data_IF_344022125876
#
_entry.id   IF_344022125876
#
_cell.length_a   1.000
_cell.length_b   1.000
_cell.length_c   1.000
_cell.angle_alpha   90.00
_cell.angle_beta   90.00
_cell.angle_gamma   90.00
#
_symmetry.space_group_name_H-M   'P 1'
#
loop_
_entity.id
_entity.type
_entity.pdbx_description
1 polymer ?
#
# COMPACT_ATOMS: atom_id res chain seq x y z
N UNK A 1 -12.05 2.18 66.65
CA UNK A 1 -12.56 1.91 65.29
C UNK A 1 -11.97 2.37 64.52
N UNK A 2 -11.22 1.85 63.59
CA UNK A 2 -10.68 2.18 62.15
C UNK A 2 -11.21 1.31 61.35
N UNK A 3 -11.14 2.41 60.18
CA UNK A 3 -12.23 1.99 59.04
C UNK A 3 -11.05 1.30 58.08
N UNK A 4 -11.51 0.27 57.52
CA UNK A 4 -10.67 -0.71 56.17
C UNK A 4 -10.35 0.40 55.21
N UNK A 5 -8.92 0.44 54.62
CA UNK A 5 -8.49 0.61 53.15
C UNK A 5 -9.50 0.00 51.96
N UNK A 6 -9.68 0.05 51.06
CA UNK A 6 -10.39 -0.96 49.97
C UNK A 6 -8.74 -1.31 49.21
N UNK A 7 -8.69 -2.41 49.04
CA UNK A 7 -8.26 -3.27 47.97
C UNK A 7 -8.55 -3.63 46.85
N UNK A 8 -8.09 -2.87 46.15
CA UNK A 8 -8.17 -3.35 44.48
C UNK A 8 -8.10 -2.32 43.59
N UNK A 9 -6.85 -2.33 43.15
CA UNK A 9 -6.04 -1.52 41.71
C UNK A 9 -5.48 -2.96 41.39
N UNK A 10 -6.37 -3.51 40.55
CA UNK A 10 -5.89 -4.87 39.83
C UNK A 10 -5.08 -3.93 38.44
N UNK A 11 -4.36 -4.65 38.23
CA UNK A 11 -3.16 -4.15 36.84
C UNK A 11 -4.00 -3.89 36.02
N UNK A 12 -3.95 -2.51 35.59
CA UNK A 12 -4.64 -1.79 34.06
C UNK A 12 -2.82 -2.16 33.28
N UNK A 13 -2.73 -3.26 32.61
CA UNK A 13 -1.83 -3.32 31.48
C UNK A 13 -2.10 -1.98 30.70
N UNK A 14 -0.29 -1.92 30.14
CA UNK A 14 -0.31 -0.53 30.12
C UNK A 14 -0.26 -0.80 28.27
N UNK A 15 -1.66 -0.87 27.83
CA UNK A 15 -2.77 -0.58 26.51
C UNK A 15 -2.40 0.75 25.55
N UNK A 16 -2.30 1.92 26.36
CA UNK A 16 -2.24 3.33 26.55
C UNK A 16 -1.06 3.72 25.69
N UNK A 17 -0.01 3.36 25.73
CA UNK A 17 1.39 4.38 25.83
C UNK A 17 2.08 4.34 24.39
N UNK A 18 1.68 3.42 23.22
CA UNK A 18 1.78 4.18 21.89
C UNK A 18 1.13 4.73 21.05
N UNK A 19 0.00 4.90 21.29
CA UNK A 19 -0.71 6.24 21.04
C UNK A 19 -0.81 7.32 21.11
N UNK A 20 0.55 7.62 21.92
CA UNK A 20 0.76 9.10 21.91
C UNK A 20 1.43 10.18 21.48
N UNK A 21 2.09 8.98 20.36
CA UNK A 21 2.89 10.78 19.19
C UNK A 21 2.48 10.56 17.86
N UNK A 22 1.06 10.24 17.33
CA UNK A 22 0.47 10.52 16.05
C UNK A 22 -0.86 10.63 16.30
N UNK A 23 -1.26 11.64 15.58
CA UNK A 23 -3.05 12.15 16.27
C UNK A 23 -4.29 10.36 15.61
N UNK A 24 -5.09 10.12 15.85
CA UNK A 24 -6.03 9.03 15.79
C UNK A 24 -5.42 8.68 14.72
N UNK A 25 -5.30 7.32 14.86
CA UNK A 25 -4.95 6.22 13.10
C UNK A 25 -5.88 6.12 13.00
N UNK A 26 -6.38 6.29 11.41
CA UNK A 26 -7.56 5.72 10.78
C UNK A 26 -7.97 4.47 10.35
N UNK A 27 -7.78 3.52 11.42
CA UNK A 27 -8.08 1.86 11.29
C UNK A 27 -8.86 1.45 10.19
N UNK A 28 -9.53 2.08 9.67
CA UNK A 28 -10.34 2.36 8.48
C UNK A 28 -9.55 1.80 7.37
N UNK A 29 -8.24 2.51 7.27
CA UNK A 29 -7.39 2.56 6.21
C UNK A 29 -6.47 1.25 6.41
N UNK A 30 -5.92 1.31 7.39
CA UNK A 30 -5.51 -0.25 8.02
C UNK A 30 -6.10 -1.18 6.95
N UNK A 31 -7.33 -1.30 7.63
CA UNK A 31 -7.93 -2.03 7.08
C UNK A 31 -8.60 -2.43 5.09
N UNK A 32 -8.67 -1.51 5.19
CA UNK A 32 -8.45 -1.60 3.70
C UNK A 32 -7.17 -1.90 2.96
N UNK A 33 -6.08 -1.76 3.41
CA UNK A 33 -5.15 -2.09 3.02
C UNK A 33 -5.21 -3.71 3.48
N UNK A 34 -5.47 -3.68 4.46
CA UNK A 34 -5.31 -6.13 4.74
C UNK A 34 -6.21 -6.20 3.45
N UNK A 35 -7.36 -5.92 3.18
CA UNK A 35 -8.31 -6.25 2.05
C UNK A 35 -7.16 -6.08 0.69
N UNK A 36 -6.57 -5.44 0.67
CA UNK A 36 -5.16 -5.24 -0.43
C UNK A 36 -4.58 -6.34 -0.41
N UNK A 37 -3.92 -6.72 0.96
CA UNK A 37 -2.89 -7.69 0.79
C UNK A 37 -3.96 -9.02 0.68
N UNK A 38 -4.90 -9.35 1.35
CA UNK A 38 -5.70 -10.45 0.53
C UNK A 38 -5.95 -10.74 -0.48
N UNK A 39 -6.50 -9.75 -1.35
CA UNK A 39 -6.70 -9.59 -2.88
C UNK A 39 -4.80 -10.03 -3.53
N UNK A 40 -3.97 -9.24 -2.86
CA UNK A 40 -2.86 -9.59 -3.59
C UNK A 40 -1.98 -10.90 -3.33
N UNK A 41 -2.40 -11.72 -2.24
CA UNK A 41 -2.15 -13.42 -2.34
C UNK A 41 -2.74 -14.00 -3.16
N UNK A 42 -3.87 -13.78 -3.10
CA UNK A 42 -4.83 -14.35 -3.93
C UNK A 42 -4.34 -14.45 -5.46
N UNK A 43 -4.25 -12.92 -6.06
CA UNK A 43 -4.02 -13.18 -7.23
C UNK A 43 -2.49 -13.62 -7.46
N UNK A 44 -1.45 -13.55 -6.57
CA UNK A 44 -0.40 -14.19 -6.95
C UNK A 44 -0.23 -15.69 -6.29
N UNK A 45 -1.08 -16.09 -6.05
CA UNK A 45 -0.96 -17.44 -5.47
C UNK A 45 -2.54 -18.49 -6.61
N UNK A 46 -3.27 -17.77 -7.10
CA UNK A 46 -3.74 -18.52 -8.10
C UNK A 46 -2.93 -18.26 -9.63
N UNK A 47 -2.18 -17.31 -9.55
CA UNK A 47 -1.41 -16.75 -11.12
C UNK A 47 -0.43 -18.26 -10.93
N UNK A 48 0.57 -18.49 -9.66
CA UNK A 48 1.51 -19.14 -9.80
C UNK A 48 0.97 -20.58 -9.73
N UNK A 49 0.13 -20.72 -8.91
CA UNK A 49 -0.35 -22.26 -8.48
C UNK A 49 -1.33 -22.95 -9.59
N UNK A 50 -2.48 -22.40 -9.79
CA UNK A 50 -2.94 -22.89 -10.51
C UNK A 50 -2.54 -23.47 -11.99
N UNK A 51 -2.72 -24.34 -12.10
CA UNK A 51 -2.96 -25.25 -13.49
C UNK A 51 -3.46 -24.97 -14.68
N UNK A 52 -2.70 -24.89 -15.94
CA UNK A 52 -2.97 -24.32 -17.12
C UNK A 52 -4.61 -24.99 -17.87
N UNK A 53 -5.27 -25.43 -17.65
CA UNK A 53 -6.29 -26.16 -18.39
C UNK A 53 -7.79 -25.89 -17.37
N UNK A 54 -7.32 -25.21 -15.86
CA UNK A 54 -8.25 -24.39 -15.43
C UNK A 54 -8.57 -22.98 -15.40
N UNK A 55 -7.37 -22.27 -16.18
CA UNK A 55 -7.07 -21.22 -16.08
C UNK A 55 -8.31 -20.10 -17.12
N UNK A 56 -8.94 -21.32 -18.34
CA UNK A 56 -10.31 -20.72 -18.74
C UNK A 56 -11.24 -20.66 -18.23
N UNK A 57 -12.14 -21.49 -17.27
CA UNK A 57 -12.72 -21.63 -16.47
C UNK A 57 -13.72 -19.87 -16.23
N UNK A 58 -14.59 -19.49 -15.87
CA UNK A 58 -15.25 -18.10 -16.01
C UNK A 58 -15.29 -17.83 -14.18
N UNK A 59 -14.62 -18.49 -13.13
CA UNK A 59 -14.22 -18.48 -11.95
C UNK A 59 -13.23 -17.99 -11.83
N UNK A 60 -11.76 -18.91 -12.54
CA UNK A 60 -10.88 -18.22 -12.34
C UNK A 60 -10.88 -16.52 -12.90
N UNK A 61 -10.83 -16.65 -14.47
CA UNK A 61 -10.92 -15.28 -14.91
C UNK A 61 -11.68 -14.25 -13.95
N UNK A 62 -12.72 -15.08 -12.95
CA UNK A 62 -13.46 -13.29 -12.26
C UNK A 62 -12.10 -13.35 -11.22
N UNK A 63 -12.13 -14.64 -10.93
CA UNK A 63 -10.34 -14.06 -9.76
C UNK A 63 -9.21 -13.44 -10.21
N UNK A 64 -8.92 -13.00 -11.12
CA UNK A 64 -7.96 -12.88 -12.30
C UNK A 64 -8.45 -11.04 -12.44
N UNK A 65 -9.49 -11.26 -12.33
CA UNK A 65 -10.31 -9.72 -12.43
C UNK A 65 -10.12 -9.08 -11.16
N UNK A 66 -10.55 -9.83 -9.62
CA UNK A 66 -10.87 -9.33 -8.65
C UNK A 66 -8.84 -8.84 -8.04
N UNK A 67 -7.85 -10.31 -8.57
CA UNK A 67 -6.96 -9.46 -8.16
C UNK A 67 -5.84 -8.49 -8.74
N UNK A 68 -5.92 -8.27 -9.58
CA UNK A 68 -6.01 -7.21 -10.41
C UNK A 68 -6.32 -5.30 -9.86
N UNK A 69 -7.13 -5.32 -8.40
CA UNK A 69 -7.25 -4.45 -7.36
C UNK A 69 -6.12 -4.19 -6.47
N UNK A 70 -5.85 -5.34 -6.57
CA UNK A 70 -4.32 -5.98 -5.44
C UNK A 70 -2.91 -4.41 -5.24
N UNK A 71 -2.82 -4.22 -6.61
CA UNK A 71 -1.79 -2.95 -7.05
C UNK A 71 -2.00 -1.84 -6.87
N UNK A 72 -3.24 -1.73 -7.76
CA UNK A 72 -3.98 -0.19 -7.57
C UNK A 72 -4.56 0.44 -6.40
N UNK A 73 -5.19 -0.83 -5.64
CA UNK A 73 -5.14 -0.23 -4.03
C UNK A 73 -3.80 0.36 -3.16
N UNK A 74 -2.94 -0.38 -3.31
CA UNK A 74 -1.14 -0.45 -2.66
C UNK A 74 -0.97 0.85 -3.06
N UNK A 75 -0.94 1.33 -3.94
CA UNK A 75 -0.53 2.63 -4.59
C UNK A 75 -1.79 3.64 -4.45
N UNK A 76 -2.91 3.02 -4.43
CA UNK A 76 -3.69 4.67 -3.99
C UNK A 76 -3.61 5.26 -2.30
N UNK A 77 -3.72 4.04 -1.68
CA UNK A 77 -3.21 4.21 -0.21
C UNK A 77 -2.27 4.40 -0.05
N UNK A 78 -0.88 4.41 -0.55
CA UNK A 78 0.44 5.23 -0.46
C UNK A 78 0.05 6.64 -0.93
N UNK A 79 -0.75 6.85 -1.54
CA UNK A 79 -0.75 8.53 -2.24
C UNK A 79 -1.75 9.13 -0.88
N UNK A 80 -2.94 8.39 -0.67
CA UNK A 80 -3.49 8.66 0.74
C UNK A 80 -2.54 8.72 2.27
N UNK A 81 -1.36 7.74 2.25
CA UNK A 81 -1.26 8.06 3.72
C UNK A 81 0.00 8.96 3.60
N UNK A 82 0.96 9.37 2.11
CA UNK A 82 1.58 10.84 1.65
C UNK A 82 0.99 11.57 2.49
N UNK A 83 -0.04 12.28 1.87
CA UNK A 83 -0.92 13.20 2.40
C UNK A 83 -1.18 13.57 3.55
N UNK A 84 -1.77 12.46 4.29
CA UNK A 84 -2.14 12.14 5.56
C UNK A 84 -0.66 12.59 6.56
N UNK A 85 0.35 12.20 6.35
CA UNK A 85 1.25 12.10 6.68
C UNK A 85 1.99 13.44 6.67
N UNK A 86 1.71 13.77 5.29
CA UNK A 86 2.53 15.41 5.24
C UNK A 86 1.43 16.21 5.94
N UNK A 87 0.22 16.45 6.33
CA UNK A 87 -0.32 17.31 6.82
C UNK A 87 -0.23 17.23 8.39
N UNK A 88 -0.20 16.09 8.80
CA UNK A 88 0.37 15.20 10.40
C UNK A 88 1.17 15.80 10.70
N UNK A 89 2.53 16.27 10.05
CA UNK A 89 3.60 17.04 10.73
C UNK A 89 3.62 18.35 10.08
N UNK A 90 3.13 19.04 9.38
CA UNK A 90 2.57 20.28 9.24
C UNK A 90 1.59 21.02 10.72
N UNK A 91 0.64 19.87 11.33
CA UNK A 91 0.39 20.44 12.70
C UNK A 91 1.13 20.09 13.57
N UNK A 92 2.37 19.23 13.61
CA UNK A 92 3.59 19.50 14.73
C UNK A 92 4.55 20.66 14.36
N UNK A 93 3.61 21.46 13.74
CA UNK A 93 5.16 22.67 13.73
C UNK A 93 5.95 22.59 12.45
N UNK A 94 5.93 21.03 12.28
CA UNK A 94 7.14 21.49 10.87
C UNK A 94 6.95 22.16 9.70
N UNK A 95 7.95 22.97 8.80
CA UNK A 95 8.59 23.59 7.55
C UNK A 95 7.69 22.99 6.73
N UNK A 96 7.41 23.84 5.47
CA UNK A 96 6.89 23.10 4.63
C UNK A 96 8.23 22.25 3.54
N UNK A 97 9.35 22.94 3.80
CA UNK A 97 10.67 22.05 3.26
C UNK A 97 10.75 20.72 4.14
N UNK A 98 11.14 20.73 5.56
CA UNK A 98 11.08 19.47 5.85
C UNK A 98 10.08 18.66 6.17
N UNK A 99 8.96 18.88 5.85
CA UNK A 99 7.75 18.12 5.29
C UNK A 99 7.99 17.29 3.64
N UNK A 100 8.26 18.08 2.81
CA UNK A 100 8.91 17.69 1.49
C UNK A 100 9.92 16.94 1.50
N UNK A 101 10.87 17.81 2.06
CA UNK A 101 12.05 16.65 2.42
C UNK A 101 12.11 15.17 2.81
N UNK A 102 10.88 14.91 4.04
CA UNK A 102 10.67 13.64 4.52
C UNK A 102 9.98 12.70 3.75
N UNK A 103 9.07 13.26 3.05
CA UNK A 103 8.18 12.71 1.53
C UNK A 103 9.14 12.18 0.57
N UNK A 104 10.30 12.93 0.17
CA UNK A 104 11.18 12.78 -0.90
C UNK A 104 12.00 11.58 -0.13
N UNK A 105 12.49 11.38 1.32
CA UNK A 105 13.30 10.48 2.22
C UNK A 105 12.47 9.04 2.14
N UNK A 106 11.11 9.52 2.28
CA UNK A 106 10.49 8.07 2.37
C UNK A 106 10.12 7.15 0.76
N UNK A 107 10.22 8.06 -0.04
CA UNK A 107 10.13 7.90 -1.57
C UNK A 107 11.24 7.15 -1.68
N UNK A 108 12.17 7.50 -1.51
CA UNK A 108 13.95 6.90 -1.85
C UNK A 108 14.07 5.50 -0.84
N UNK A 109 13.04 5.81 -0.03
CA UNK A 109 13.51 4.06 1.23
C UNK A 109 12.63 3.39 0.35
N UNK A 110 11.69 3.52 -0.26
CA UNK A 110 10.91 2.68 -0.73
C UNK A 110 11.45 1.86 -2.07
N UNK A 111 11.57 3.21 -2.97
CA UNK A 111 12.62 3.18 -4.13
C UNK A 111 13.77 2.20 -3.92
N UNK A 112 14.56 2.66 -2.61
CA UNK A 112 15.63 1.19 -2.53
C UNK A 112 15.31 -0.16 -2.22
N UNK A 113 14.25 -0.31 -1.05
CA UNK A 113 13.65 -1.27 -1.19
C UNK A 113 13.11 -2.20 -2.20
N UNK A 114 13.09 -1.51 -3.42
CA UNK A 114 12.79 -2.20 -4.36
C UNK A 114 13.92 -3.17 -5.11
N UNK A 115 15.02 -2.29 -4.90
CA UNK A 115 16.45 -3.17 -5.47
C UNK A 115 16.82 -4.22 -4.22
N UNK A 116 16.71 -3.66 -3.13
CA UNK A 116 16.99 -4.64 -1.98
C UNK A 116 16.11 -6.00 -1.80
N UNK A 117 15.22 -6.04 -2.65
CA UNK A 117 13.83 -6.36 -2.38
C UNK A 117 14.19 -8.11 -3.98
N UNK A 118 14.61 -7.46 -4.57
CA UNK A 118 15.47 -7.90 -5.99
C UNK A 118 16.84 -8.78 -5.79
N UNK A 119 17.37 -7.73 -5.31
CA UNK A 119 18.81 -8.62 -4.56
C UNK A 119 18.29 -9.69 -4.05
N UNK A 120 17.75 -9.49 -3.31
CA UNK A 120 17.16 -11.20 -2.16
C UNK A 120 16.53 -12.52 -3.30
N UNK A 121 15.92 -12.11 -4.54
CA UNK A 121 15.27 -12.85 -4.73
C UNK A 121 16.18 -13.61 -5.75
N UNK A 122 17.36 -12.38 -6.70
CA UNK A 122 18.44 -12.94 -7.25
C UNK A 122 19.30 -13.96 -6.38
N UNK A 123 19.55 -13.64 -5.23
CA UNK A 123 20.36 -14.47 -4.91
C UNK A 123 19.62 -15.76 -4.03
N UNK A 124 18.53 -16.13 -3.89
CA UNK A 124 17.65 -17.42 -3.03
C UNK A 124 17.26 -17.69 -4.59
N UNK A 125 16.86 -17.49 -5.98
CA UNK A 125 16.46 -17.98 -6.30
C UNK A 125 17.41 -18.74 -7.92
N UNK A 126 18.96 -17.93 -7.53
CA UNK A 126 20.03 -18.48 -8.50
C UNK A 126 19.71 -17.01 -9.87
N UNK A 127 19.04 -16.05 -10.26
CA UNK A 127 18.59 -15.26 -10.85
C UNK A 127 19.91 -14.16 -11.76
N UNK A 128 19.69 -13.90 -12.94
CA UNK A 128 21.05 -13.26 -13.28
C UNK A 128 21.07 -11.49 -12.94
N UNK A 129 22.33 -11.04 -12.85
CA UNK A 129 21.85 -9.63 -12.58
C UNK A 129 21.02 -8.56 -13.39
N UNK A 130 20.40 -9.18 -14.61
CA UNK A 130 19.27 -8.72 -15.22
C UNK A 130 18.36 -8.43 -14.46
N UNK A 131 17.91 -9.47 -13.60
CA UNK A 131 16.85 -9.57 -13.00
C UNK A 131 16.94 -8.23 -12.15
N UNK A 132 17.91 -8.24 -11.47
CA UNK A 132 18.09 -6.44 -10.57
C UNK A 132 17.36 -5.44 -10.83
N UNK A 133 17.17 -5.14 -12.47
CA UNK A 133 16.87 -3.90 -13.32
C UNK A 133 15.35 -4.50 -13.55
N UNK A 134 14.46 -5.25 -12.90
CA UNK A 134 13.47 -5.58 -13.48
C UNK A 134 12.25 -4.75 -12.56
N UNK A 135 11.64 -3.78 -13.43
CA UNK A 135 10.65 -2.82 -13.27
C UNK A 135 9.62 -3.51 -12.17
N UNK A 136 9.38 -3.38 -10.95
CA UNK A 136 8.26 -3.56 -9.75
C UNK A 136 7.11 -2.63 -9.45
N UNK A 137 6.14 -3.03 -8.52
CA UNK A 137 5.42 -2.23 -7.87
C UNK A 137 6.09 -1.50 -6.87
N UNK A 138 7.30 -2.14 -6.52
CA UNK A 138 8.06 -1.04 -5.22
C UNK A 138 8.87 0.25 -5.70
N UNK A 139 9.27 -0.22 -7.30
CA UNK A 139 9.89 0.45 -8.41
C UNK A 139 9.10 1.91 -8.91
N UNK A 140 7.32 1.60 -9.59
CA UNK A 140 7.02 2.53 -9.36
C UNK A 140 6.28 3.63 -8.58
N UNK A 141 6.19 2.72 -7.15
CA UNK A 141 5.41 3.13 -5.90
C UNK A 141 6.44 4.34 -5.85
N UNK A 142 7.63 4.14 -5.03
CA UNK A 142 9.05 5.18 -5.18
C UNK A 142 8.86 6.46 -5.77
N UNK A 143 8.93 6.17 -7.49
CA UNK A 143 9.26 7.12 -8.32
C UNK A 143 7.49 7.39 -8.66
N UNK A 144 6.60 7.15 -8.28
CA UNK A 144 5.57 7.86 -8.49
C UNK A 144 5.46 8.70 -7.00
N UNK A 145 5.65 8.37 -5.43
CA UNK A 145 5.62 9.10 -4.34
C UNK A 145 6.67 9.98 -4.55
N UNK A 146 7.65 10.17 -5.36
CA UNK A 146 8.84 11.40 -6.00
C UNK A 146 7.99 12.40 -6.51
N UNK A 147 7.13 11.67 -7.52
CA UNK A 147 6.67 13.10 -8.02
C UNK A 147 5.58 13.29 -7.76
N UNK A 148 4.67 12.84 -6.41
CA UNK A 148 3.76 13.32 -5.60
C UNK A 148 4.22 14.71 -4.58
N UNK A 149 5.30 13.72 -3.99
CA UNK A 149 6.48 15.10 -3.06
C UNK A 149 7.14 16.66 -3.96
N UNK A 150 7.07 16.11 -4.91
CA UNK A 150 6.98 17.65 -5.86
C UNK A 150 6.50 18.28 -6.23
N UNK A 151 5.23 17.32 -6.62
CA UNK A 151 3.71 18.21 -6.81
C UNK A 151 3.45 19.01 -5.23
N UNK A 152 3.60 18.40 -4.87
CA UNK A 152 2.94 18.73 -3.29
C UNK A 152 4.27 19.99 -2.69
N UNK A 153 5.28 20.12 -3.37
CA UNK A 153 6.74 21.17 -3.18
C UNK A 153 6.03 22.27 -3.88
N UNK A 154 5.23 22.25 -4.98
CA UNK A 154 5.15 23.27 -6.21
C UNK A 154 3.82 23.84 -6.01
N UNK A 155 3.03 23.19 -4.99
CA UNK A 155 1.51 23.87 -4.63
C UNK A 155 1.70 24.13 -3.31
N UNK A 156 1.55 25.60 -2.85
CA UNK A 156 1.65 26.19 -1.68
C UNK A 156 0.61 26.05 -0.96
N UNK A 157 -0.84 26.62 -1.76
CA UNK A 157 -2.05 26.25 -1.51
C UNK A 157 -2.32 24.91 -1.41
N UNK A 158 -3.63 24.67 -0.52
CA UNK A 158 -4.03 23.06 -0.68
C UNK A 158 -4.57 23.23 -1.96
N UNK A 159 -5.61 23.83 -2.54
CA UNK A 159 -6.27 23.97 -3.75
C UNK A 159 -5.34 23.59 -5.57
N UNK A 160 -4.30 24.69 -5.00
CA UNK A 160 -3.55 24.40 -5.87
C UNK A 160 -2.45 22.89 -5.86
N UNK A 161 -2.31 22.14 -4.75
CA UNK A 161 -1.89 20.67 -4.50
C UNK A 161 -3.10 19.83 -5.16
N UNK A 162 -4.50 20.69 -4.88
CA UNK A 162 -5.63 18.99 -5.46
C UNK A 162 -5.43 19.49 -6.90
N UNK A 163 -5.77 20.61 -7.78
CA UNK A 163 -5.39 20.72 -8.85
C UNK A 163 -4.43 20.28 -9.88
N UNK A 164 -3.06 20.26 -8.85
CA UNK A 164 -1.88 19.57 -9.88
C UNK A 164 -1.80 18.71 -9.81
N UNK A 165 -2.30 17.33 -8.38
CA UNK A 165 -2.56 16.20 -8.12
C UNK A 165 -3.58 15.62 -8.94
N UNK A 166 -4.89 16.19 -9.41
CA UNK A 166 -5.51 15.89 -10.56
C UNK A 166 -5.35 16.04 -11.70
N UNK A 167 -4.49 16.82 -11.85
CA UNK A 167 -4.24 16.97 -13.56
C UNK A 167 -3.15 15.88 -13.77
N UNK A 168 -2.34 15.91 -12.70
CA UNK A 168 -1.53 14.29 -12.98
C UNK A 168 -2.01 13.51 -13.18
N UNK A 169 -3.08 13.07 -12.21
CA UNK A 169 -4.50 11.25 -12.54
C UNK A 169 -4.80 11.75 -13.44
N UNK A 170 -5.43 12.75 -14.48
CA UNK A 170 -5.49 12.77 -15.52
C UNK A 170 -4.65 12.60 -16.87
N UNK A 171 -3.61 13.21 -16.75
CA UNK A 171 -2.45 13.16 -17.62
C UNK A 171 -1.71 11.52 -17.69
N UNK A 172 -1.41 11.20 -16.60
CA UNK A 172 -1.24 9.66 -16.59
C UNK A 172 -2.01 8.85 -17.41
N UNK A 173 -3.06 8.68 -16.97
CA UNK A 173 -4.27 7.81 -17.48
C UNK A 173 -4.77 8.34 -18.93
N UNK A 174 -4.62 9.65 -19.39
CA UNK A 174 -4.76 10.11 -20.81
C UNK A 174 -3.57 9.44 -21.81
N UNK A 175 -2.72 9.70 -21.49
CA UNK A 175 -0.95 9.96 -21.96
C UNK A 175 -0.66 8.23 -22.19
N UNK A 176 -1.59 7.78 -21.25
CA UNK A 176 -0.75 5.83 -21.10
C UNK A 176 -0.95 5.51 -22.85
N UNK A 177 -2.40 5.30 -23.63
CA UNK A 177 -2.19 5.03 -24.80
C UNK A 177 -1.16 5.62 -25.90
N UNK A 178 -0.83 6.30 -26.09
CA UNK A 178 -0.26 7.25 -26.81
C UNK A 178 1.34 7.30 -26.33
N UNK A 179 1.55 6.87 -24.68
CA UNK A 179 2.87 6.73 -24.74
C UNK A 179 3.51 5.52 -24.77
N UNK A 180 2.62 4.69 -24.84
CA UNK A 180 2.63 3.12 -24.99
C UNK A 180 3.29 2.94 -26.65
N UNK A 181 2.61 3.47 -27.52
CA UNK A 181 2.81 3.67 -28.74
C UNK A 181 3.73 4.26 -29.54
N UNK A 182 4.54 4.86 -28.74
CA UNK A 182 5.55 6.46 -28.89
C UNK A 182 6.79 5.36 -29.35
N UNK A 183 7.20 5.64 -30.55
CA UNK A 183 8.58 5.12 -31.54
C UNK A 183 9.46 5.57 -30.83
N UNK A 184 9.40 6.96 -30.25
CA UNK A 184 10.66 7.44 -29.79
C UNK A 184 11.54 7.02 -28.52
N UNK A 185 10.35 6.39 -27.88
CA UNK A 185 10.86 5.35 -26.89
C UNK A 185 12.17 4.55 -27.29
N UNK A 186 11.58 3.75 -28.52
CA UNK A 186 12.88 2.86 -28.87
C UNK A 186 14.32 3.23 -28.86
N UNK A 187 14.47 4.74 -28.66
CA UNK A 187 16.18 4.88 -28.62
C UNK A 187 15.91 5.11 -26.81
N UNK A 188 15.60 4.70 -26.43
CA UNK A 188 15.88 5.17 -24.48
C UNK A 188 16.51 3.69 -24.21
N UNK A 189 17.74 3.50 -23.28
CA UNK A 189 17.91 2.23 -22.69
C UNK A 189 16.98 1.33 -21.98
N UNK A 190 16.99 0.33 -22.16
CA UNK A 190 15.75 -0.32 -21.95
C UNK A 190 15.30 -0.17 -20.10
N UNK A 191 16.30 -0.41 -19.48
CA UNK A 191 16.26 0.08 -18.03
C UNK A 191 15.59 1.10 -17.50
N UNK A 192 15.31 2.60 -18.55
CA UNK A 192 14.92 3.70 -18.36
C UNK A 192 13.37 3.35 -18.84
N UNK A 193 13.21 3.21 -20.45
CA UNK A 193 12.31 2.82 -20.85
C UNK A 193 10.94 1.40 -20.06
N UNK A 194 11.68 0.86 -19.95
CA UNK A 194 10.86 -0.46 -18.80
C UNK A 194 10.20 0.74 -17.29
N UNK A 195 10.30 1.63 -17.17
CA UNK A 195 9.36 2.47 -15.95
C UNK A 195 8.78 3.06 -16.82
N UNK A 196 8.44 3.38 -18.26
CA UNK A 196 7.39 3.99 -18.87
C UNK A 196 6.42 3.32 -19.71
N UNK A 197 7.01 2.39 -20.32
CA UNK A 197 6.01 1.15 -21.31
C UNK A 197 6.26 0.03 -20.72
N UNK A 198 5.61 -1.30 -21.11
CA UNK A 198 6.11 -2.33 -20.65
C UNK A 198 7.15 -2.77 -21.52
N UNK A 199 8.16 -3.78 -21.19
CA UNK A 199 8.90 -4.19 -21.70
C UNK A 199 9.11 -5.66 -21.24
N UNK A 200 9.09 -7.06 -22.50
CA UNK A 200 9.15 -8.41 -21.96
C UNK A 200 9.71 -8.91 -21.23
N UNK A 201 9.99 -9.67 -20.08
CA UNK A 201 10.30 -10.05 -19.11
C UNK A 201 11.21 -8.89 -18.21
N UNK A 202 11.15 -7.39 -18.34
CA UNK A 202 11.98 -6.50 -17.82
C UNK A 202 10.74 -5.67 -16.29
N UNK A 203 9.46 -5.68 -17.25
CA UNK A 203 8.83 -4.80 -16.56
C UNK A 203 7.02 -5.84 -16.19
N UNK A 204 7.16 -5.76 -14.67
CA UNK A 204 5.70 -6.00 -14.24
C UNK A 204 4.57 -5.05 -14.21
N UNK A 205 5.36 -3.94 -13.81
CA UNK A 205 4.25 -2.79 -13.82
C UNK A 205 5.07 -1.54 -14.46
N UNK A 206 4.48 -0.29 -15.30
CA UNK A 206 5.07 0.57 -15.32
C UNK A 206 4.90 1.58 -14.94
N UNK A 207 5.21 3.18 -15.21
CA UNK A 207 4.33 4.38 -14.63
C UNK A 207 3.13 4.84 -15.41
N UNK A 208 2.86 4.41 -16.21
CA UNK A 208 1.17 4.63 -17.26
C UNK A 208 0.82 3.25 -17.30
N UNK A 209 -0.10 2.96 -16.73
CA UNK A 209 -0.81 4.07 -15.80
C UNK A 209 -1.05 4.00 -14.05
N UNK A 210 0.39 3.06 -13.74
CA UNK A 210 0.25 2.51 -12.58
C UNK A 210 0.18 4.43 -11.78
N UNK A 211 1.17 5.24 -11.96
CA UNK A 211 1.42 6.42 -10.52
C UNK A 211 -0.07 7.37 -10.85
N UNK A 212 -0.74 7.04 -11.54
CA UNK A 212 -2.36 7.55 -11.52
C UNK A 212 -3.09 7.16 -10.58
N UNK A 213 -2.81 5.75 -9.90
CA UNK A 213 -3.61 5.47 -8.71
C UNK A 213 -3.23 6.06 -7.38
N UNK A 214 -1.58 6.32 -7.23
CA UNK A 214 -0.56 7.27 -6.44
C UNK A 214 -1.16 8.64 -6.23
N UNK A 215 -1.49 9.43 -7.14
CA UNK A 215 -1.63 10.46 -7.60
C UNK A 215 -3.42 10.67 -6.98
N UNK A 216 -4.49 9.90 -7.47
CA UNK A 216 -5.82 9.95 -7.41
C UNK A 216 -5.53 9.28 -5.93
N UNK A 217 -5.02 8.95 -5.43
CA UNK A 217 -5.02 8.31 -3.66
C UNK A 217 -4.69 9.77 -2.89
N UNK A 218 -3.49 10.55 -3.79
CA UNK A 218 -3.29 11.86 -2.86
C UNK A 218 -4.37 12.75 -2.96
N UNK A 219 -4.78 12.96 -4.17
CA UNK A 219 -5.92 13.91 -4.18
C UNK A 219 -7.08 13.19 -2.67
N UNK A 220 -7.54 12.01 -2.94
CA UNK A 220 -8.36 11.42 -1.66
C UNK A 220 -7.59 11.76 -0.49
N UNK A 221 -6.41 11.66 -0.32
CA UNK A 221 -6.20 11.91 0.93
C UNK A 221 -6.27 13.27 1.82
N UNK A 222 -6.02 14.63 0.11
CA UNK A 222 -6.65 16.06 0.45
C UNK A 222 -7.70 16.30 1.05
N UNK A 223 -9.01 15.43 0.40
CA UNK A 223 -10.39 15.59 0.84
C UNK A 223 -10.31 15.16 2.21
N UNK A 224 -10.04 14.12 2.57
CA UNK A 224 -10.01 13.74 3.84
C UNK A 224 -9.50 14.30 4.85
N UNK A 225 -8.40 15.17 4.60
CA UNK A 225 -7.52 15.67 5.62
C UNK A 225 -7.97 17.09 5.59
N UNK A 226 -8.95 18.06 4.64
CA UNK A 226 -10.03 18.90 4.30
C UNK A 226 -10.81 19.09 5.41
N UNK A 227 -12.00 17.95 5.09
CA UNK A 227 -12.74 17.48 5.61
C UNK A 227 -12.95 17.13 7.08
N UNK A 228 -11.52 17.30 7.95
CA UNK A 228 -11.51 16.64 9.08
C UNK A 228 -12.78 17.21 10.53
N UNK A 229 -13.11 15.69 10.95
CA UNK A 229 -14.34 16.37 11.83
C UNK A 229 -15.50 16.40 11.27
N UNK A 230 -15.66 16.47 9.65
CA UNK A 230 -17.09 15.95 9.10
C UNK A 230 -16.86 14.47 8.50
N UNK A 231 -16.57 13.55 8.96
CA UNK A 231 -15.66 12.20 8.67
C UNK A 231 -16.90 11.53 8.01
N UNK A 232 -18.23 11.67 8.35
CA UNK A 232 -19.25 10.75 8.18
C UNK A 232 -19.52 11.96 6.37
N UNK A 233 -19.58 13.45 6.43
CA UNK A 233 -19.90 13.70 5.27
C UNK A 233 -19.14 13.81 4.16
N UNK A 234 -17.50 13.53 4.88
CA UNK A 234 -16.87 13.37 3.76
C UNK A 234 -17.01 12.04 2.84
N UNK A 235 -16.68 11.52 3.61
CA UNK A 235 -17.25 9.73 2.77
C UNK A 235 -18.33 9.22 2.32
N UNK A 236 -19.76 9.90 2.50
CA UNK A 236 -20.43 10.08 1.64
C UNK A 236 -20.52 10.74 0.37
N UNK A 237 -19.65 11.85 0.39
CA UNK A 237 -19.46 12.89 -0.85
C UNK A 237 -18.26 12.09 -1.46
N UNK A 238 -17.45 11.54 -1.44
CA UNK A 238 -16.41 10.10 -1.39
C UNK A 238 -16.55 9.03 -2.17
N UNK A 239 -18.04 8.14 -1.87
CA UNK A 239 -18.94 7.17 -2.16
C UNK A 239 -19.51 7.73 -3.56
N UNK A 240 -20.02 9.24 -3.42
CA UNK A 240 -20.52 9.15 -4.80
C UNK A 240 -19.73 9.97 -5.87
N UNK A 241 -18.95 10.10 -5.23
CA UNK A 241 -17.54 10.67 -6.68
C UNK A 241 -17.32 9.21 -6.92
N UNK A 242 -17.07 8.53 -6.29
CA UNK A 242 -16.07 7.17 -6.57
C UNK A 242 -17.54 6.57 -7.85
N UNK A 243 -18.63 5.84 -7.42
CA UNK A 243 -19.66 5.78 -7.84
C UNK A 243 -19.48 6.59 -9.06
N UNK A 244 -19.89 7.76 -9.60
CA UNK A 244 -19.62 8.70 -10.29
C UNK A 244 -18.70 8.41 -11.12
N UNK A 245 -17.30 8.48 -11.15
CA UNK A 245 -16.68 8.45 -11.88
C UNK A 245 -16.58 7.03 -12.24
N UNK A 246 -16.83 5.67 -11.96
CA UNK A 246 -16.95 4.29 -11.68
C UNK A 246 -18.19 4.45 -13.11
N UNK A 247 -18.95 4.72 -12.70
CA UNK A 247 -20.37 4.37 -13.47
C UNK A 247 -20.22 5.10 -15.07
N UNK A 248 -19.71 6.39 -14.93
CA UNK A 248 -19.03 7.50 -16.22
C UNK A 248 -18.25 6.63 -17.16
N UNK A 249 -17.09 6.17 -16.28
CA UNK A 249 -15.75 5.60 -17.16
C UNK A 249 -16.48 4.47 -17.95
N UNK A 250 -17.50 3.42 -17.18
CA UNK A 250 -18.03 2.33 -17.71
C UNK A 250 -19.01 2.47 -19.08
N UNK A 251 -20.07 3.47 -18.62
CA UNK A 251 -20.36 4.46 -20.04
C UNK A 251 -19.68 4.37 -21.00
N UNK A 252 -18.93 5.35 -20.78
CA UNK A 252 -17.96 5.65 -22.18
C UNK A 252 -17.13 4.47 -22.33
N UNK A 253 -16.89 3.60 -21.64
CA UNK A 253 -16.27 2.36 -22.42
C UNK A 253 -16.85 1.83 -23.64
N UNK A 254 -18.35 1.94 -23.47
CA UNK A 254 -19.13 1.96 -24.81
C UNK A 254 -18.97 2.71 -25.83
N UNK A 255 -18.45 3.79 -26.09
CA UNK A 255 -18.34 4.42 -26.84
C UNK A 255 -16.94 3.82 -27.97
N UNK A 256 -16.99 5.06 -28.92
CA UNK A 256 -15.76 4.59 -30.22
C UNK A 256 -14.62 4.81 -29.39
N UNK A 257 -13.33 4.18 -29.60
CA UNK A 257 -12.27 4.23 -28.95
C UNK A 257 -11.58 5.28 -29.53
N UNK A 258 -11.36 6.60 -28.66
CA UNK A 258 -10.59 7.87 -29.11
C UNK A 258 -8.87 7.54 -29.21
N UNK A 259 -8.03 6.38 -29.00
CA UNK A 259 -7.09 5.91 -29.56
C UNK A 259 -6.84 4.75 -30.52
N UNK A 260 -6.07 5.09 -31.65
CA UNK A 260 -6.07 3.67 -32.33
C UNK A 260 -5.60 2.55 -31.72
N UNK A 261 -4.70 2.69 -31.05
CA UNK A 261 -3.80 1.80 -29.86
C UNK A 261 -4.27 1.70 -28.52
N UNK A 262 -5.15 1.10 -28.59
CA UNK A 262 -5.16 1.13 -27.10
C UNK A 262 -5.94 -0.56 -26.80
N UNK A 263 -5.91 -0.82 -25.27
CA UNK A 263 -6.42 -2.47 -24.78
C UNK A 263 -7.12 -2.08 -23.88
N UNK A 264 -8.10 -2.32 -23.61
CA UNK A 264 -9.09 -1.69 -22.39
C UNK A 264 -8.95 -2.19 -21.32
N UNK A 265 -7.86 -3.22 -20.81
CA UNK A 265 -7.68 -4.41 -19.34
C UNK A 265 -5.74 -3.59 -19.61
N UNK A 266 -5.42 -3.23 -20.03
CA UNK A 266 -4.10 -2.66 -19.85
C UNK A 266 -3.62 -0.93 -19.90
N UNK A 267 -4.39 -0.30 -20.92
CA UNK A 267 -3.84 0.94 -21.54
C UNK A 267 -5.52 1.93 -21.59
N UNK A 268 -5.78 1.53 -21.59
CA UNK A 268 -7.46 2.34 -21.77
C UNK A 268 -7.93 3.05 -20.27
N UNK A 269 -7.93 4.45 -20.72
CA UNK A 269 -7.94 5.46 -19.56
C UNK A 269 -9.49 5.00 -19.01
N UNK A 270 -10.43 4.38 -19.95
CA UNK A 270 -11.88 4.35 -18.96
C UNK A 270 -11.53 3.12 -18.39
N UNK A 271 -11.00 2.19 -18.24
CA UNK A 271 -10.56 1.38 -17.70
C UNK A 271 -9.97 1.23 -16.43
N UNK A 272 -8.98 2.18 -16.52
CA UNK A 272 -8.21 3.16 -15.22
C UNK A 272 -9.27 3.50 -14.44
N UNK A 273 -9.91 4.63 -14.86
CA UNK A 273 -11.33 5.32 -14.17
C UNK A 273 -12.44 4.63 -13.44
N UNK A 274 -12.88 3.38 -14.52
CA UNK A 274 -13.38 2.61 -13.45
C UNK A 274 -12.86 1.91 -12.09
N UNK A 275 -11.33 1.40 -12.35
CA UNK A 275 -11.09 0.94 -10.82
C UNK A 275 -10.88 2.09 -10.05
N UNK A 276 -10.41 3.53 -10.61
CA UNK A 276 -9.82 4.24 -9.81
C UNK A 276 -11.49 4.72 -8.96
N UNK A 277 -12.41 4.99 -9.39
CA UNK A 277 -13.76 5.06 -8.86
C UNK A 277 -14.33 3.90 -7.50
N UNK A 278 -14.39 3.09 -8.28
CA UNK A 278 -14.20 1.87 -7.18
C UNK A 278 -13.52 1.70 -6.29
N UNK A 279 -11.79 1.92 -6.43
CA UNK A 279 -11.43 2.01 -5.03
C UNK A 279 -11.61 3.32 -4.29
N UNK A 280 -11.50 4.25 -5.07
CA UNK A 280 -12.29 5.48 -3.79
C UNK A 280 -13.38 5.10 -3.68
N UNK A 281 -14.53 4.50 -3.88
CA UNK A 281 -15.63 3.76 -2.90
C UNK A 281 -15.64 3.05 -1.99
N UNK A 282 -13.90 2.24 -1.98
CA UNK A 282 -13.78 1.64 -1.24
C UNK A 282 -13.41 2.02 0.39
N UNK A 283 -12.85 3.52 0.32
CA UNK A 283 -12.38 4.05 1.20
C UNK A 283 -13.49 4.30 2.27
N UNK A 284 -14.94 4.88 1.65
CA UNK A 284 -16.46 4.94 2.78
C UNK A 284 -16.98 3.71 2.87
N UNK A 285 -17.44 2.86 2.16
CA UNK A 285 -17.07 1.16 3.00
C UNK A 285 -16.37 0.60 4.12
N UNK A 286 -15.00 0.79 3.65
CA UNK A 286 -14.23 0.59 4.71
C UNK A 286 -14.49 1.50 6.33
N UNK A 287 -14.97 2.78 5.98
CA UNK A 287 -15.34 3.67 7.22
C UNK A 287 -16.44 2.94 7.51
N UNK A 288 -17.66 3.15 6.65
CA UNK A 288 -18.60 2.66 7.11
C UNK A 288 -18.88 1.21 8.11
N UNK A 289 -17.85 0.07 7.33
CA UNK A 289 -18.04 -1.18 8.22
C UNK A 289 -17.45 -1.00 9.54
N UNK A 290 -16.50 0.21 9.74
CA UNK A 290 -15.59 0.62 11.14
C UNK A 290 -16.40 0.87 12.17
N UNK A 291 -17.92 1.51 11.18
CA UNK A 291 -18.63 2.05 12.56
C UNK A 291 -19.76 1.10 12.51
N UNK A 292 -20.18 0.17 12.15
CA UNK A 292 -20.68 -0.82 12.19
C UNK A 292 -20.41 -2.35 13.25
N UNK A 293 -19.00 -2.65 12.60
CA UNK A 293 -18.24 -3.63 13.60
C UNK A 293 -17.58 -2.92 14.39
N UNK A 294 -17.81 -2.31 15.78
CA UNK A 294 -17.21 -1.75 16.76
C UNK A 294 -15.90 -2.34 17.30
N UNK A 295 -16.02 -3.46 17.18
CA UNK A 295 -14.71 -4.71 17.63
C UNK A 295 -13.17 -4.71 16.93
N UNK A 296 -13.54 -4.15 15.60
CA UNK A 296 -12.51 -4.94 14.76
C UNK A 296 -11.51 -3.46 14.49
N UNK A 297 -11.38 -2.89 15.65
CA UNK A 297 -10.04 -1.98 15.03
C UNK A 297 -9.12 -2.17 16.12
N UNK A 298 -9.18 -2.64 16.97
CA UNK A 298 -8.00 -3.35 17.83
C UNK A 298 -7.43 -5.07 17.27
N UNK A 299 -8.31 -5.56 16.73
CA UNK A 299 -8.08 -7.48 17.04
C UNK A 299 -7.77 -7.83 15.42
N UNK A 300 -8.90 -6.80 14.67
CA UNK A 300 -9.01 -7.56 13.36
C UNK A 300 -7.94 -8.22 12.27
N UNK A 301 -7.88 -9.40 12.08
CA UNK A 301 -6.76 -10.50 11.32
C UNK A 301 -6.26 -9.39 9.91
N UNK A 302 -7.57 -9.02 9.56
CA UNK A 302 -7.43 -7.67 8.26
C UNK A 302 -6.72 -7.00 8.37
N UNK A 303 -7.16 -5.99 9.32
CA UNK A 303 -6.13 -5.31 10.09
C UNK A 303 -4.75 -5.15 10.09
N UNK A 304 -4.75 -6.21 11.31
CA UNK A 304 -3.34 -6.59 11.33
C UNK A 304 -2.16 -6.99 10.33
N UNK A 305 -2.83 -7.82 9.35
CA UNK A 305 -2.54 -7.90 8.02
C UNK A 305 -1.99 -6.61 7.11
N UNK A 306 -3.10 -5.68 7.36
CA UNK A 306 -2.56 -4.14 6.49
C UNK A 306 -1.89 -3.34 6.84
N UNK A 307 -1.57 -3.65 8.44
CA UNK A 307 -0.31 -2.62 9.50
C UNK A 307 0.64 -3.07 8.85
N UNK A 308 0.99 -4.53 8.14
CA UNK A 308 2.41 -5.12 8.70
C UNK A 308 2.77 -5.61 7.15
N UNK A 309 1.76 -4.89 5.91
CA UNK A 309 1.50 -4.98 4.45
C UNK A 309 2.53 -5.73 3.68
N UNK A 310 3.94 -4.46 4.33
CA UNK A 310 5.49 -4.89 3.64
C UNK A 310 5.55 -5.70 3.98
N UNK A 311 5.71 -6.50 4.83
CA UNK A 311 6.32 -7.86 5.44
C UNK A 311 5.87 -9.08 4.86
N UNK A 312 4.27 -8.84 4.93
CA UNK A 312 3.50 -9.65 4.68
C UNK A 312 3.73 -9.86 2.37
N UNK A 313 3.99 -8.73 1.80
CA UNK A 313 4.66 -8.17 0.77
C UNK A 313 5.95 -8.89 0.25
N UNK A 314 6.71 -9.07 1.26
CA UNK A 314 8.28 -9.37 1.33
C UNK A 314 8.24 -10.75 1.47
N UNK A 315 7.21 -11.41 2.05
CA UNK A 315 7.32 -13.00 2.59
C UNK A 315 6.66 -13.65 1.22
N UNK A 316 5.51 -13.21 0.61
CA UNK A 316 4.56 -14.05 0.23
C UNK A 316 4.83 -14.00 -1.38
N UNK A 317 5.49 -13.06 -1.50
CA UNK A 317 6.35 -13.01 -3.12
C UNK A 317 6.82 -14.08 -3.28
N UNK A 318 7.97 -13.92 -2.34
CA UNK A 318 9.44 -14.92 -2.47
C UNK A 318 8.97 -16.74 -2.11
N UNK A 319 7.58 -16.77 -1.33
CA UNK A 319 7.60 -18.39 -1.25
C UNK A 319 6.25 -18.87 -2.36
N UNK A 320 5.86 -17.27 -2.90
CA UNK A 320 4.67 -18.21 -4.33
C UNK A 320 5.21 -17.77 -5.40
N UNK A 321 6.18 -17.32 -5.88
CA UNK A 321 7.01 -17.24 -6.98
C UNK A 321 8.63 -17.73 -6.75
N UNK A 322 9.38 -17.74 -5.69
CA UNK A 322 10.98 -18.31 -5.54
C UNK A 322 10.56 -20.16 -5.58
N UNK A 323 11.40 -20.54 -5.00
CA UNK A 323 11.93 -22.49 -5.13
C UNK A 323 11.30 -23.20 -4.32
N UNK A 324 10.49 -22.00 -3.18
CA UNK A 324 9.92 -23.52 -2.01
C UNK A 324 8.18 -23.48 -2.70
N UNK A 325 7.86 -22.59 -4.13
CA UNK A 325 6.68 -22.61 -4.88
C UNK A 325 6.97 -23.92 -5.71
N UNK A 326 8.26 -24.51 -6.25
CA UNK A 326 8.39 -25.32 -7.62
C UNK A 326 7.15 -26.36 -7.13
N UNK A 327 6.91 -27.15 -6.42
CA UNK A 327 6.36 -28.48 -6.23
C UNK A 327 5.12 -28.05 -6.65
N UNK A 328 4.35 -26.85 -6.27
CA UNK A 328 2.83 -25.99 -6.71
C UNK A 328 2.68 -25.74 -7.68
N UNK A 329 4.18 -25.08 -8.38
CA UNK A 329 4.01 -24.01 -9.61
C UNK A 329 2.99 -24.82 -10.60
N UNK A 330 1.74 -24.64 -10.77
CA UNK A 330 1.02 -24.89 -12.17
C UNK A 330 0.25 -26.12 -12.24
N UNK A 331 0.22 -26.69 -11.19
CA UNK A 331 -0.32 -28.36 -10.66
C UNK A 331 -1.18 -28.31 -10.23
N UNK A 332 -1.88 -27.08 -9.24
CA UNK A 332 -2.74 -27.45 -8.46
C UNK A 332 -4.33 -27.12 -9.32
N UNK A 333 -5.57 -27.65 -9.18
CA UNK A 333 -6.72 -27.33 -9.77
C UNK A 333 -7.05 -26.46 -9.25
N UNK A 334 -8.11 -25.34 -9.41
CA UNK A 334 -8.82 -24.18 -9.41
C UNK A 334 -9.59 -24.36 -8.01
N UNK A 335 -9.91 -24.94 -7.25
CA UNK A 335 -10.24 -25.69 -5.90
C UNK A 335 -9.21 -25.53 -4.99
N UNK A 336 -7.94 -26.50 -5.35
CA UNK A 336 -6.98 -27.15 -4.76
C UNK A 336 -6.23 -25.78 -4.42
N UNK A 337 -5.93 -24.50 -5.61
CA UNK A 337 -5.57 -23.59 -4.95
C UNK A 337 -6.29 -22.21 -4.67
N UNK A 338 -7.81 -22.35 -4.45
CA UNK A 338 -7.97 -21.68 -2.95
C UNK A 338 -7.83 -21.79 -1.95
N UNK A 339 -7.99 -23.43 -1.84
CA UNK A 339 -7.65 -24.16 -0.43
C UNK A 339 -5.98 -23.78 0.00
N UNK A 340 -5.67 -24.05 -0.73
CA UNK A 340 -4.37 -23.58 -0.75
C UNK A 340 -3.86 -22.15 -0.09
N UNK A 341 -4.01 -21.39 -0.88
CA UNK A 341 -4.29 -19.95 -1.05
C UNK A 341 -4.75 -19.62 0.66
N UNK A 342 -5.77 -20.14 1.17
CA UNK A 342 -6.39 -19.76 2.26
C UNK A 342 -5.78 -20.33 3.49
N UNK A 343 -4.55 -21.56 3.20
CA UNK A 343 -4.01 -21.85 4.11
C UNK A 343 -2.96 -21.14 4.10
N UNK A 344 -2.09 -20.87 3.21
CA UNK A 344 -0.71 -19.80 2.77
C UNK A 344 -1.54 -18.30 3.80
N UNK A 345 -2.58 -18.06 3.41
CA UNK A 345 -2.88 -16.49 4.42
C UNK A 345 -3.24 -16.90 5.85
N UNK A 346 -3.64 -18.06 6.64
CA UNK A 346 -3.12 -18.24 7.70
C UNK A 346 -2.02 -18.18 8.20
N UNK A 347 -0.80 -19.32 6.98
CA UNK A 347 0.38 -18.85 7.51
C UNK A 347 0.80 -18.00 7.42
N UNK A 348 0.54 -16.87 6.91
CA UNK A 348 1.52 -15.26 6.82
C UNK A 348 0.67 -14.73 8.18
N UNK A 349 -0.22 -14.68 8.17
CA UNK A 349 -1.08 -14.15 9.44
C UNK A 349 -0.31 -14.87 10.86
N UNK A 350 0.34 -16.11 10.84
CA UNK A 350 0.39 -16.49 12.08
C UNK A 350 2.12 -16.25 11.93
N UNK A 351 3.01 -15.57 11.29
CA UNK A 351 4.58 -15.35 10.76
C UNK A 351 4.12 -13.78 11.49
N UNK A 352 3.18 -13.13 10.99
CA UNK A 352 2.52 -11.63 11.19
C UNK A 352 2.30 -11.36 12.36
N UNK A 353 1.84 -12.46 13.81
CA UNK A 353 1.92 -12.13 15.26
C UNK A 353 2.51 -12.45 15.39
N UNK A 354 3.50 -13.77 15.36
CA UNK A 354 5.07 -13.93 15.75
C UNK A 354 6.13 -12.83 15.60
N UNK A 355 6.24 -12.15 14.68
CA UNK A 355 7.06 -10.79 14.58
C UNK A 355 6.47 -9.92 15.27
N UNK A 356 5.51 -9.57 15.48
CA UNK A 356 4.62 -8.76 16.58
C UNK A 356 5.25 -9.04 18.00
N UNK A 357 5.31 -10.17 18.22
CA UNK A 357 5.58 -10.81 19.57
C UNK A 357 7.13 -10.51 20.13
N UNK A 358 7.71 -10.67 19.20
CA UNK A 358 9.14 -10.57 19.35
C UNK A 358 9.58 -9.23 19.31
N UNK A 359 8.78 -8.37 18.25
CA UNK A 359 9.42 -6.91 18.33
C UNK A 359 8.74 -6.34 19.63
N UNK A 360 7.77 -6.96 20.56
CA UNK A 360 7.34 -6.72 21.20
C UNK A 360 8.27 -6.99 23.05
N UNK A 361 8.61 -8.28 22.55
CA UNK A 361 9.62 -8.55 23.50
C UNK A 361 11.17 -7.79 23.74
N UNK A 362 11.20 -7.64 22.89
CA UNK A 362 12.68 -6.50 21.88
C UNK A 362 12.67 -5.04 22.61
N UNK A 363 11.13 -4.57 22.34
CA UNK A 363 10.80 -2.95 23.42
C UNK A 363 10.89 -2.94 24.82
N UNK A 364 10.23 -4.22 25.41
CA UNK A 364 10.24 -4.31 26.71
C UNK A 364 11.89 -4.21 27.41
N UNK A 365 12.46 -5.41 26.49
CA UNK A 365 13.82 -5.68 27.32
C UNK A 365 14.87 -4.60 26.82
N UNK A 366 14.69 -3.73 26.13
CA UNK A 366 14.68 -2.21 26.09
C UNK A 366 14.56 -1.09 27.10
N UNK A 367 13.07 -1.33 27.42
CA UNK A 367 12.95 -0.72 28.52
C UNK A 367 13.43 -1.01 29.80
N UNK A 368 13.42 -1.83 30.01
CA UNK A 368 13.69 -2.45 31.29
C UNK A 368 15.41 -2.39 31.56
N UNK A 369 16.28 -2.50 30.38
CA UNK A 369 17.66 -1.29 30.71
C UNK A 369 17.80 -0.69 30.56
N UNK A 370 16.94 0.74 30.41
CA UNK A 370 16.60 2.21 30.35
C UNK A 370 16.58 2.18 31.98
N UNK A 371 15.57 1.80 32.35
CA UNK A 371 15.16 2.02 33.91
C UNK A 371 16.50 1.58 34.82
N UNK A 372 16.92 0.63 34.30
CA UNK A 372 18.16 0.02 35.46
C UNK A 372 19.45 0.84 35.33
N UNK A 373 19.62 1.12 33.85
CA UNK A 373 20.41 2.36 34.19
C UNK A 373 20.45 3.79 34.90
N UNK A 374 19.07 4.03 34.63
CA UNK A 374 18.81 5.55 35.39
C UNK A 374 18.60 5.09 37.11
N UNK A 375 18.37 3.80 37.86
CA UNK A 375 18.41 3.66 39.00
C UNK A 375 19.49 2.91 39.77
N UNK A 376 20.93 3.38 38.84
CA UNK A 376 22.04 2.89 39.28
C UNK A 376 22.42 4.43 40.41
N UNK A 377 22.71 4.16 41.49
CA UNK A 377 23.04 5.47 42.21
C UNK A 377 24.72 5.92 42.00
N UNK A 378 24.86 7.34 41.70
CA UNK A 378 26.06 7.78 41.13
C UNK A 378 27.02 7.50 42.36
N UNK A 379 27.68 6.53 42.46
CA UNK A 379 28.50 6.64 43.53
C UNK A 379 29.56 6.35 43.12
N UNK A 380 30.25 7.44 42.93
CA UNK A 380 31.83 8.14 43.07
C UNK A 380 32.24 9.08 42.41
N UNK A 381 32.20 10.29 43.29
CA UNK A 381 32.55 11.35 43.22
C UNK A 381 34.39 11.44 43.94
N UNK A 382 35.73 11.50 43.38
CA UNK A 382 36.52 11.53 44.57
C UNK A 382 35.91 12.47 45.28
N UNK A 383 36.17 13.08 46.76
CA UNK A 383 36.59 13.82 47.27
C UNK A 383 38.26 13.55 47.45
N UNK A 384 38.30 15.14 46.35
CA UNK A 384 39.59 16.01 46.48
C UNK A 384 39.74 16.51 47.34
N UNK A 385 40.65 15.74 48.48
CA UNK A 385 41.04 16.84 49.47
C UNK A 385 42.46 17.73 49.31
#
# INVERSE_FOLDING_TARGET
MARPKPEGDAERLPHQSLEGRGGPRRAYLDWLRGIGVLIMIEAHTLDSWTRLADRERASYKWAIVLGGFGAPIFLFLAGVALVLAANARRRRGLSESEVSRRAEQRAWQVFGLAFLFRLQSVVISGGGLRALLKVDILNIMGVSMLGAAWLWRLGRRSSIRAVLLVSATLLVALLTPPIRSASWLDGLPDAVEAYIRPLPGRTTFTFFPWAGFLFGGAVTGLWIERQRGREGLSNGILLLVGIIVATTAYGASFLPPIYAVSSFWTSSPTFFFIRLGIITSLVPLAYLWSRIVPGETATSPIRVMGVESLFVYWIHVEMVYGVLSTPLHRRLTFEAALAAMAAFTCFLYVLVKLKQRWSWRRAAEKSTQFTSYRASPASNRPQSG
#
